data_IF_048474536721
#
_entry.id   IF_048474536721
#
_cell.length_a   1.000
_cell.length_b   1.000
_cell.length_c   1.000
_cell.angle_alpha   90.00
_cell.angle_beta   90.00
_cell.angle_gamma   90.00
#
_symmetry.space_group_name_H-M   'P 1'
#
loop_
_entity.id
_entity.type
_entity.pdbx_description
1 polymer ?
#
# COMPACT_ATOMS: atom_id res chain seq x y z
N UNK A 1 2.14 33.76 1.85
CA UNK A 1 2.81 32.46 1.27
C UNK A 1 2.33 31.26 1.27
N UNK A 2 1.75 30.59 0.26
CA UNK A 2 1.79 29.11 0.55
C UNK A 2 2.84 28.52 1.18
N UNK A 3 3.28 27.77 2.45
CA UNK A 3 3.52 27.39 3.06
C UNK A 3 3.63 25.87 2.80
N UNK A 4 4.78 25.29 1.74
CA UNK A 4 4.62 23.87 1.47
C UNK A 4 4.89 22.72 1.93
N UNK A 5 4.45 21.46 1.85
CA UNK A 5 4.55 20.52 2.77
C UNK A 5 5.87 20.45 2.86
N UNK A 6 6.76 20.65 2.24
CA UNK A 6 8.33 20.53 2.23
C UNK A 6 8.95 20.91 3.44
N UNK A 7 9.05 22.02 4.03
CA UNK A 7 9.01 22.42 4.62
C UNK A 7 8.78 21.54 6.10
N UNK A 8 8.19 20.74 6.55
CA UNK A 8 7.57 20.20 7.74
C UNK A 8 9.00 19.00 7.60
N UNK A 9 9.71 18.89 6.99
CA UNK A 9 10.82 17.87 6.54
C UNK A 9 10.49 16.40 6.34
N UNK A 10 9.01 15.95 6.30
CA UNK A 10 8.55 15.18 5.64
C UNK A 10 8.42 14.70 4.19
N UNK A 11 8.58 14.66 3.47
CA UNK A 11 8.26 14.16 1.90
C UNK A 11 6.94 13.25 1.77
N UNK A 12 5.84 13.66 1.21
CA UNK A 12 5.06 12.57 1.09
C UNK A 12 5.27 11.74 -0.23
N UNK A 13 6.20 11.60 -0.84
CA UNK A 13 6.49 11.24 -2.47
C UNK A 13 6.12 9.73 -2.74
N UNK A 14 5.97 9.49 -4.38
CA UNK A 14 5.51 8.30 -4.19
C UNK A 14 6.89 7.26 -3.69
N UNK A 15 7.69 7.59 -3.62
CA UNK A 15 9.13 6.43 -3.56
C UNK A 15 9.73 7.08 -2.23
N UNK A 16 9.08 7.53 -0.88
CA UNK A 16 9.31 7.34 0.36
C UNK A 16 8.11 7.04 1.21
N UNK A 17 8.44 6.42 2.49
CA UNK A 17 8.00 5.81 3.20
C UNK A 17 7.86 4.56 3.16
N UNK A 18 6.64 3.56 3.96
CA UNK A 18 5.99 2.25 4.17
C UNK A 18 4.95 2.43 2.63
N UNK A 19 5.13 1.25 1.60
CA UNK A 19 4.01 1.35 0.49
C UNK A 19 3.12 0.97 1.15
N UNK A 20 2.23 1.05 2.17
CA UNK A 20 0.69 0.49 2.22
C UNK A 20 -0.28 0.85 0.84
N UNK A 21 -1.33 0.16 0.96
CA UNK A 21 -2.46 0.67 -0.04
C UNK A 21 -2.86 2.34 -0.10
N UNK A 22 -2.43 3.43 -1.19
CA UNK A 22 -2.65 4.87 -0.71
C UNK A 22 -1.81 5.16 0.68
N UNK A 23 -1.25 4.75 1.31
CA UNK A 23 -0.14 5.07 2.25
C UNK A 23 -1.23 5.01 3.79
N UNK A 24 -2.48 4.91 3.64
CA UNK A 24 -3.02 4.10 4.69
C UNK A 24 -2.39 3.35 5.92
N UNK A 25 -3.07 3.84 6.96
CA UNK A 25 -2.38 3.32 8.20
C UNK A 25 -2.27 1.42 8.15
N UNK A 26 -1.46 0.80 8.31
CA UNK A 26 -1.03 -0.87 8.14
C UNK A 26 -1.48 -1.04 10.13
N UNK A 27 -3.02 -1.44 10.12
CA UNK A 27 -3.21 -2.57 11.68
C UNK A 27 -2.90 -3.71 11.10
N UNK A 28 -1.95 -4.49 12.57
CA UNK A 28 -1.65 -5.84 12.34
C UNK A 28 -2.99 -6.79 13.64
N UNK A 29 -3.32 -6.20 14.26
CA UNK A 29 -4.36 -6.68 15.19
C UNK A 29 -5.51 -6.19 14.26
N UNK A 30 -6.58 -7.71 14.12
CA UNK A 30 -7.82 -8.12 13.54
C UNK A 30 -8.97 -6.85 14.28
N UNK A 31 -8.71 -7.54 15.06
CA UNK A 31 -9.98 -6.59 16.51
C UNK A 31 -9.71 -5.42 16.44
N UNK A 32 -8.96 -4.57 16.58
CA UNK A 32 -8.42 -3.28 16.04
C UNK A 32 -9.25 -2.58 14.88
N UNK A 33 -9.18 -3.46 13.81
CA UNK A 33 -10.01 -2.89 12.55
C UNK A 33 -11.10 -1.88 12.65
N UNK A 34 -10.79 -0.56 12.79
CA UNK A 34 -11.88 0.28 12.85
C UNK A 34 -11.88 1.35 11.40
N UNK A 35 -12.07 0.93 9.89
CA UNK A 35 -12.54 1.56 8.71
C UNK A 35 -13.46 0.85 7.96
N UNK A 36 -13.94 1.74 7.48
CA UNK A 36 -14.77 1.70 6.54
C UNK A 36 -14.40 0.58 5.08
N UNK A 37 -12.78 0.64 4.95
CA UNK A 37 -12.70 -0.23 3.88
C UNK A 37 -11.23 -0.64 4.58
N UNK A 38 -10.76 -1.95 4.49
CA UNK A 38 -9.33 -2.52 4.95
C UNK A 38 -9.16 -3.23 3.55
N UNK A 39 -7.92 -2.72 3.11
CA UNK A 39 -7.05 -3.59 2.38
C UNK A 39 -6.16 -4.90 2.34
N UNK A 40 -6.87 -6.06 1.51
CA UNK A 40 -5.95 -7.22 2.05
C UNK A 40 -5.20 -7.64 1.26
N UNK A 41 -3.95 -8.50 1.10
CA UNK A 41 -3.37 -8.57 -0.27
C UNK A 41 -3.32 -10.54 -0.14
N UNK A 42 -3.84 -11.12 -1.11
CA UNK A 42 -3.89 -12.72 -1.27
C UNK A 42 -2.52 -13.04 -1.97
N UNK A 43 -1.22 -12.81 -1.81
CA UNK A 43 -0.15 -12.99 -2.81
C UNK A 43 -0.18 -14.67 -3.04
N UNK A 44 -1.23 -14.68 -3.98
CA UNK A 44 -1.06 -16.66 -4.48
C UNK A 44 -1.36 -16.53 -6.17
N UNK A 45 -0.84 -17.12 -7.57
CA UNK A 45 -1.08 -17.95 -8.25
C UNK A 45 -0.59 -18.92 -8.57
N UNK A 46 -0.41 -20.08 -7.61
CA UNK A 46 -0.68 -21.63 -8.36
C UNK A 46 -1.94 -21.52 -8.78
N UNK A 47 -2.95 -21.26 -8.97
CA UNK A 47 -4.12 -21.80 -9.92
C UNK A 47 -4.27 -21.18 -11.56
N UNK A 48 -2.51 -20.29 -11.89
CA UNK A 48 -2.48 -19.79 -13.17
C UNK A 48 -1.83 -20.81 -13.98
N UNK A 49 -2.30 -20.90 -15.36
CA UNK A 49 -2.38 -21.78 -16.05
C UNK A 49 -0.96 -21.76 -17.35
N UNK A 50 -1.07 -20.66 -17.29
CA UNK A 50 0.26 -19.98 -18.15
C UNK A 50 1.29 -19.22 -17.71
N UNK A 51 0.97 -18.03 -17.58
CA UNK A 51 2.16 -16.90 -16.95
C UNK A 51 1.94 -16.72 -15.08
N UNK A 52 3.16 -17.02 -14.53
CA UNK A 52 2.91 -17.01 -13.19
C UNK A 52 3.44 -15.32 -13.06
N UNK A 53 3.44 -14.77 -11.74
CA UNK A 53 3.39 -13.69 -11.56
C UNK A 53 2.27 -12.46 -10.59
N UNK A 54 1.18 -13.26 -10.91
CA UNK A 54 -0.15 -13.02 -9.73
C UNK A 54 0.36 -12.54 -8.29
N UNK A 55 1.29 -13.41 -7.72
CA UNK A 55 1.42 -13.18 -6.37
C UNK A 55 2.25 -11.76 -5.88
N UNK A 56 3.01 -10.93 -7.09
CA UNK A 56 3.72 -10.10 -7.13
C UNK A 56 2.57 -8.93 -7.18
N UNK A 57 1.54 -9.10 -7.54
CA UNK A 57 0.41 -7.83 -7.67
C UNK A 57 0.05 -7.31 -6.14
N UNK A 58 -0.08 -7.69 -5.34
CA UNK A 58 -0.40 -7.16 -3.97
C UNK A 58 0.36 -6.10 -3.67
N UNK A 59 1.89 -6.71 -4.03
CA UNK A 59 3.11 -5.55 -3.72
C UNK A 59 3.11 -4.52 -4.69
N UNK A 60 2.84 -4.88 -6.38
CA UNK A 60 2.89 -3.75 -7.18
C UNK A 60 1.43 -2.81 -7.23
N UNK A 61 0.53 -3.42 -6.23
CA UNK A 61 -0.81 -2.70 -6.63
C UNK A 61 -0.54 -1.23 -5.23
N UNK A 62 -0.02 -1.51 -4.08
CA UNK A 62 0.72 -0.62 -2.81
C UNK A 62 1.51 0.30 -3.42
N UNK A 63 2.58 -0.26 -4.44
CA UNK A 63 3.77 0.71 -4.89
C UNK A 63 3.04 1.65 -5.85
N UNK A 64 2.16 1.17 -6.89
CA UNK A 64 1.43 2.12 -7.46
C UNK A 64 0.15 3.63 -6.86
N UNK A 65 -0.03 2.70 -5.90
CA UNK A 65 -1.23 3.47 -5.13
C UNK A 65 -0.45 4.49 -4.03
N UNK A 66 0.91 4.33 -3.70
CA UNK A 66 1.56 5.37 -2.75
C UNK A 66 2.13 6.55 -3.40
#
# INVERSE_FOLDING_TARGET
MSTHGYESGRLNLPFVGICTFGKFPYEENWDAINADVAVMGAPFDFGTQWRAGARGGPRGIREAST
#
